data_IF_044673039912
#
_entry.id   IF_044673039912
#
_cell.length_a   1.000
_cell.length_b   1.000
_cell.length_c   1.000
_cell.angle_alpha   90.00
_cell.angle_beta   90.00
_cell.angle_gamma   90.00
#
_symmetry.space_group_name_H-M   'P 1'
#
loop_
_entity.id
_entity.type
_entity.pdbx_description
1 polymer ?
#
# COMPACT_ATOMS: atom_id res chain seq x y z
N UNK A 1 -21.21 -23.04 -1.26
CA UNK A 1 -19.89 -23.15 -0.85
C UNK A 1 -20.02 -24.37 0.29
N UNK A 2 -21.03 -24.44 1.28
CA UNK A 2 -20.46 -25.20 1.80
C UNK A 2 -20.82 -27.27 1.67
N UNK A 3 -21.55 -27.16 0.39
CA UNK A 3 -21.89 -28.88 -0.64
C UNK A 3 -20.64 -28.66 -1.43
N UNK A 4 -19.49 -27.70 -1.58
CA UNK A 4 -18.76 -27.72 -2.67
C UNK A 4 -17.38 -27.92 -1.56
N UNK A 5 -17.48 -27.81 0.09
CA UNK A 5 -16.51 -27.95 0.92
C UNK A 5 -17.04 -29.52 1.30
N UNK A 6 -18.14 -30.04 1.32
CA UNK A 6 -18.32 -31.37 1.77
C UNK A 6 -18.10 -32.54 0.64
N UNK A 7 -17.98 -32.07 -0.84
CA UNK A 7 -17.48 -32.50 -1.96
C UNK A 7 -15.76 -32.87 -1.85
N UNK A 8 -15.88 -31.86 -1.05
CA UNK A 8 -13.69 -31.40 -1.19
C UNK A 8 -13.26 -32.78 -0.01
N UNK A 9 -14.04 -33.13 0.97
CA UNK A 9 -13.77 -33.59 2.37
C UNK A 9 -14.40 -35.09 2.10
N UNK A 10 -15.46 -35.19 0.95
CA UNK A 10 -15.64 -36.93 0.54
C UNK A 10 -14.34 -36.94 -0.50
N UNK A 11 -13.96 -36.33 -1.07
CA UNK A 11 -12.92 -36.42 -1.91
C UNK A 11 -11.11 -36.61 -1.13
N UNK A 12 -11.32 -36.69 -0.13
CA UNK A 12 -10.00 -36.23 0.93
C UNK A 12 -10.27 -38.04 1.24
N UNK A 13 -10.74 -38.54 1.08
CA UNK A 13 -10.92 -40.23 1.47
C UNK A 13 -10.46 -41.10 0.02
N UNK A 14 -10.14 -40.49 -1.44
CA UNK A 14 -8.82 -41.75 -1.71
C UNK A 14 -7.69 -40.92 -2.44
N UNK A 15 -7.03 -41.95 -1.73
CA UNK A 15 -5.30 -41.85 -1.56
C UNK A 15 -4.95 -41.03 -3.50
N UNK A 16 -4.35 -40.46 -3.61
CA UNK A 16 -4.63 -39.72 -4.90
C UNK A 16 -2.81 -40.52 -5.34
N UNK A 17 -3.25 -41.12 -6.41
CA UNK A 17 -1.83 -41.64 -7.02
C UNK A 17 -1.21 -40.21 -7.44
N UNK A 18 0.34 -40.19 -6.97
CA UNK A 18 0.67 -38.58 -7.67
C UNK A 18 1.91 -39.27 -8.39
N UNK A 19 2.53 -40.67 -8.37
CA UNK A 19 3.37 -41.15 -8.89
C UNK A 19 2.61 -42.48 -9.47
N UNK A 20 3.47 -43.11 -11.10
CA UNK A 20 3.58 -44.21 -11.34
C UNK A 20 4.79 -45.08 -10.72
N UNK A 21 5.69 -44.66 -10.30
CA UNK A 21 6.74 -45.50 -9.82
C UNK A 21 6.33 -45.95 -7.57
N UNK A 22 6.82 -46.80 -7.78
CA UNK A 22 6.81 -47.02 -6.47
C UNK A 22 7.83 -46.88 -5.20
N UNK A 23 8.39 -45.54 -5.71
CA UNK A 23 9.63 -45.12 -4.63
C UNK A 23 8.77 -44.17 -3.66
N UNK A 24 9.48 -44.18 -2.61
CA UNK A 24 8.75 -43.64 -1.02
C UNK A 24 9.53 -42.58 -1.19
N UNK A 25 8.86 -41.31 -1.32
CA UNK A 25 9.04 -39.62 -1.48
C UNK A 25 9.02 -38.80 -0.67
N UNK A 26 9.87 -38.01 0.04
CA UNK A 26 9.24 -36.60 0.88
C UNK A 26 9.46 -35.47 -0.05
N UNK A 27 8.70 -34.61 -0.10
CA UNK A 27 8.32 -33.62 -1.33
C UNK A 27 8.70 -32.13 -0.30
N UNK A 28 9.50 -31.71 -0.59
CA UNK A 28 9.45 -30.21 0.27
C UNK A 28 9.61 -28.98 -0.80
N UNK A 29 8.22 -27.96 0.21
CA UNK A 29 8.25 -26.96 -0.52
C UNK A 29 8.51 -25.67 0.45
N UNK A 30 9.08 -24.42 0.06
CA UNK A 30 8.59 -23.27 0.76
C UNK A 30 7.98 -22.20 -0.42
N UNK A 31 7.36 -21.45 0.91
CA UNK A 31 6.85 -20.27 0.01
C UNK A 31 7.07 -19.14 1.47
N UNK A 32 8.10 -17.60 1.03
CA UNK A 32 8.53 -16.71 1.70
C UNK A 32 7.44 -15.69 1.49
N UNK A 33 7.43 -15.01 2.56
CA UNK A 33 7.00 -13.36 2.48
C UNK A 33 7.98 -12.61 3.23
N UNK A 34 8.79 -12.01 2.67
CA UNK A 34 10.08 -11.32 3.55
C UNK A 34 9.25 -10.25 4.01
N UNK A 35 7.97 -9.41 3.76
CA UNK A 35 7.80 -8.17 3.90
C UNK A 35 7.22 -8.48 5.49
N UNK A 36 6.10 -9.55 5.60
CA UNK A 36 5.67 -10.05 6.50
C UNK A 36 6.36 -10.90 6.91
N UNK A 37 7.81 -11.09 6.87
CA UNK A 37 8.80 -11.66 8.12
C UNK A 37 8.04 -13.19 7.99
N UNK A 38 7.53 -13.97 7.49
CA UNK A 38 7.13 -15.41 7.65
C UNK A 38 7.48 -16.21 6.33
N UNK A 39 7.66 -17.40 6.63
CA UNK A 39 7.27 -18.17 5.38
C UNK A 39 6.91 -19.85 6.05
N UNK A 40 6.12 -20.44 4.95
CA UNK A 40 5.04 -21.65 5.23
C UNK A 40 5.99 -22.79 3.97
N UNK A 41 6.76 -23.48 5.04
CA UNK A 41 6.83 -24.86 4.80
C UNK A 41 6.20 -25.87 4.55
N UNK A 42 6.55 -27.09 3.41
CA UNK A 42 4.96 -27.83 3.32
C UNK A 42 5.70 -28.73 2.86
N UNK A 43 5.58 -30.59 3.91
CA UNK A 43 5.68 -31.65 3.28
C UNK A 43 4.42 -32.31 2.79
N UNK A 44 4.82 -32.95 1.72
CA UNK A 44 3.94 -34.31 1.09
C UNK A 44 4.86 -35.28 1.23
N UNK A 45 4.42 -36.73 1.94
CA UNK A 45 4.72 -37.84 2.66
C UNK A 45 4.32 -38.91 0.93
N UNK A 46 5.10 -38.97 0.16
CA UNK A 46 4.48 -39.99 -0.99
C UNK A 46 5.30 -41.28 -0.54
N UNK A 47 4.19 -42.70 -0.08
CA UNK A 47 4.59 -43.76 -0.38
C UNK A 47 3.90 -44.62 -1.19
N UNK A 48 4.53 -45.63 -1.68
CA UNK A 48 4.05 -46.41 -3.11
C UNK A 48 3.19 -45.65 -4.56
N UNK A 49 3.78 -44.53 -4.58
CA UNK A 49 2.99 -43.43 -5.63
C UNK A 49 2.23 -42.99 -5.15
N UNK A 50 1.51 -42.93 -3.17
CA UNK A 50 0.27 -42.14 -2.65
C UNK A 50 0.85 -41.41 -2.16
N UNK A 51 0.25 -39.80 -2.00
CA UNK A 51 0.20 -39.21 -1.02
C UNK A 51 -0.41 -39.52 0.18
N UNK A 52 0.16 -39.88 1.58
CA UNK A 52 -0.17 -40.48 2.62
C UNK A 52 -0.10 -39.30 3.88
N UNK A 53 0.91 -38.39 4.24
CA UNK A 53 0.39 -36.94 4.31
C UNK A 53 0.95 -36.02 4.05
N UNK A 54 0.29 -35.24 4.51
CA UNK A 54 0.63 -33.71 4.30
C UNK A 54 0.90 -32.80 6.04
N UNK A 55 1.87 -32.03 5.78
CA UNK A 55 2.34 -31.40 7.12
C UNK A 55 2.85 -30.27 6.82
N UNK A 56 2.82 -28.97 7.40
CA UNK A 56 3.32 -27.64 7.24
C UNK A 56 3.42 -27.03 8.40
N UNK A 57 4.49 -26.17 8.11
CA UNK A 57 5.35 -25.31 9.14
C UNK A 57 5.42 -23.47 8.76
N UNK A 58 5.24 -22.65 10.11
CA UNK A 58 5.32 -21.31 9.80
C UNK A 58 6.87 -21.19 10.42
N UNK A 59 7.74 -20.41 9.21
CA UNK A 59 8.79 -20.41 9.69
C UNK A 59 8.49 -18.27 9.76
N UNK A 60 9.32 -17.63 10.93
CA UNK A 60 9.06 -16.31 11.96
C UNK A 60 9.97 -16.07 11.86
N UNK A 61 10.88 -14.54 11.67
CA UNK A 61 12.29 -14.01 12.11
C UNK A 61 12.98 -14.31 11.07
N UNK A 62 12.52 -14.12 9.51
CA UNK A 62 13.20 -14.75 8.40
C UNK A 62 14.94 -13.59 8.04
N UNK A 63 14.90 -12.19 8.74
CA UNK A 63 15.73 -11.47 9.09
C UNK A 63 17.02 -12.11 8.56
N UNK A 64 18.31 -11.74 7.47
CA UNK A 64 19.41 -11.79 7.35
C UNK A 64 19.35 -13.67 6.65
N UNK A 65 18.27 -14.36 7.05
CA UNK A 65 18.29 -15.52 6.37
C UNK A 65 18.25 -15.86 4.62
N UNK A 66 18.84 -16.49 4.16
CA UNK A 66 18.85 -16.95 3.00
C UNK A 66 17.53 -17.80 2.67
N UNK A 67 17.11 -17.73 1.12
CA UNK A 67 15.93 -18.94 0.97
C UNK A 67 16.35 -20.55 1.31
N UNK A 68 17.73 -20.73 1.15
CA UNK A 68 18.31 -22.32 1.19
C UNK A 68 18.79 -22.79 2.54
N UNK A 69 19.13 -21.56 3.83
CA UNK A 69 18.87 -21.60 5.01
C UNK A 69 17.90 -21.90 5.70
N UNK A 70 16.91 -21.19 5.17
CA UNK A 70 15.08 -21.72 5.36
C UNK A 70 14.96 -23.09 4.64
N UNK A 71 15.03 -23.44 3.88
CA UNK A 71 14.96 -24.68 2.91
C UNK A 71 15.56 -25.73 4.22
N UNK A 72 16.81 -26.08 4.51
CA UNK A 72 17.86 -26.35 5.67
C UNK A 72 17.13 -26.48 6.65
N UNK A 73 16.48 -25.79 7.39
CA UNK A 73 15.96 -25.27 8.66
C UNK A 73 14.55 -26.16 8.87
N UNK A 74 14.36 -26.25 7.24
CA UNK A 74 12.87 -26.40 7.61
C UNK A 74 12.88 -27.72 7.11
N UNK A 75 14.07 -28.76 6.53
CA UNK A 75 14.62 -29.95 6.47
C UNK A 75 15.00 -30.75 8.20
N UNK A 76 15.56 -29.64 8.74
CA UNK A 76 16.54 -30.59 9.63
C UNK A 76 15.25 -30.69 10.72
N UNK A 77 14.72 -29.37 10.84
CA UNK A 77 13.59 -29.55 11.86
C UNK A 77 12.35 -31.22 11.79
N UNK A 78 12.07 -31.06 10.59
CA UNK A 78 11.07 -32.29 10.39
C UNK A 78 12.48 -33.76 10.62
N UNK A 79 13.10 -34.17 10.11
CA UNK A 79 14.29 -35.01 10.28
C UNK A 79 15.13 -35.63 11.44
N UNK A 80 14.90 -34.24 12.30
CA UNK A 80 15.14 -34.54 13.62
C UNK A 80 14.27 -35.29 14.57
N UNK A 81 12.81 -35.33 14.25
CA UNK A 81 11.78 -36.18 15.08
C UNK A 81 11.07 -37.31 13.56
N UNK A 82 11.60 -37.59 12.62
CA UNK A 82 11.55 -38.56 11.87
C UNK A 82 11.51 -39.92 11.90
N UNK A 83 10.20 -40.63 12.25
CA UNK A 83 10.25 -42.20 12.44
C UNK A 83 10.84 -42.70 11.13
N UNK A 84 10.47 -42.32 10.01
CA UNK A 84 10.83 -43.10 8.27
C UNK A 84 11.70 -41.99 7.59
N UNK A 85 11.99 -42.52 7.08
CA UNK A 85 13.22 -41.80 5.88
C UNK A 85 12.75 -42.56 4.74
N UNK A 86 12.43 -41.62 3.23
CA UNK A 86 11.92 -42.04 2.27
C UNK A 86 13.20 -42.70 1.08
N UNK A 87 13.41 -43.18 -0.19
CA UNK A 87 14.49 -43.63 -0.85
C UNK A 87 14.81 -41.68 -1.79
N UNK A 88 13.73 -40.80 -2.06
CA UNK A 88 14.14 -39.96 -2.51
C UNK A 88 13.63 -38.43 -1.90
N UNK A 89 14.46 -37.61 -1.41
CA UNK A 89 13.79 -35.62 -1.19
C UNK A 89 14.25 -35.41 -2.41
N UNK A 90 12.79 -34.86 -2.62
CA UNK A 90 12.67 -33.67 -3.80
C UNK A 90 12.19 -32.23 -2.91
N UNK A 91 12.76 -30.94 -3.60
CA UNK A 91 12.83 -29.84 -2.59
C UNK A 91 12.50 -28.83 -4.24
N UNK A 92 11.85 -27.62 -3.33
CA UNK A 92 11.56 -27.02 -4.60
C UNK A 92 12.87 -25.61 -4.67
N UNK A 93 13.54 -25.67 -3.67
CA UNK A 93 14.92 -25.19 -3.50
C UNK A 93 15.52 -25.59 -3.20
N UNK A 94 16.89 -24.67 -3.15
CA UNK A 94 18.54 -25.94 -2.83
C UNK A 94 18.38 -25.83 -0.94
N UNK A 95 19.56 -26.53 -0.35
CA UNK A 95 19.72 -25.74 0.65
C UNK A 95 21.00 -25.58 1.07
N UNK A 96 21.46 -24.75 2.04
CA UNK A 96 23.27 -24.39 2.11
C UNK A 96 24.28 -25.21 2.31
N UNK A 97 23.75 -26.05 2.79
CA UNK A 97 24.92 -27.13 3.39
C UNK A 97 23.91 -28.41 3.35
N UNK A 98 23.93 -29.24 2.46
CA UNK A 98 23.40 -30.59 2.70
C UNK A 98 24.12 -31.48 3.32
N UNK A 99 25.75 -31.33 3.37
CA UNK A 99 26.21 -33.00 3.61
C UNK A 99 25.86 -33.02 4.80
N UNK A 100 25.84 -32.68 6.13
CA UNK A 100 25.20 -33.51 7.52
C UNK A 100 23.99 -33.85 7.00
N UNK A 101 22.97 -33.39 6.43
CA UNK A 101 21.66 -34.05 5.87
C UNK A 101 21.69 -35.15 4.81
N UNK A 102 22.53 -35.34 3.96
CA UNK A 102 22.65 -36.42 3.29
C UNK A 102 22.94 -37.31 4.33
N UNK A 103 24.21 -37.30 4.95
CA UNK A 103 24.90 -38.20 5.96
C UNK A 103 23.92 -39.13 7.18
N UNK A 104 22.94 -37.92 7.76
CA UNK A 104 21.65 -38.50 8.58
C UNK A 104 21.20 -39.08 7.19
N UNK A 105 20.48 -39.04 6.49
CA UNK A 105 19.71 -39.72 5.61
C UNK A 105 19.91 -40.82 5.30
N UNK A 106 21.24 -41.07 4.82
CA UNK A 106 21.80 -42.11 4.74
C UNK A 106 21.98 -42.90 5.66
N UNK A 107 22.63 -42.93 7.20
CA UNK A 107 22.89 -43.49 7.84
C UNK A 107 21.22 -44.37 8.22
N UNK A 108 20.01 -43.10 8.53
CA UNK A 108 18.73 -43.58 8.96
C UNK A 108 17.95 -44.99 7.99
N UNK A 109 18.71 -44.25 6.51
CA UNK A 109 17.99 -45.45 5.51
C UNK A 109 18.41 -46.82 5.68
N UNK A 110 19.88 -46.58 6.37
CA UNK A 110 20.56 -47.66 5.74
C UNK A 110 21.08 -47.89 4.19
N UNK A 111 20.60 -46.70 3.09
CA UNK A 111 21.32 -46.61 1.80
C UNK A 111 21.40 -44.93 1.44
N UNK A 112 22.14 -45.06 0.45
CA UNK A 112 22.00 -43.38 -0.27
C UNK A 112 20.60 -43.30 -0.74
N UNK A 113 20.40 -41.88 -0.21
CA UNK A 113 19.29 -41.17 -0.03
C UNK A 113 19.65 -40.26 -1.15
N UNK A 114 18.48 -39.78 -2.29
CA UNK A 114 19.15 -38.71 -2.86
C UNK A 114 18.29 -37.43 -2.76
N UNK A 115 19.08 -36.55 -2.56
CA UNK A 115 18.43 -35.00 -2.76
C UNK A 115 18.54 -34.26 -3.76
N UNK A 116 17.21 -33.62 -3.89
CA UNK A 116 17.12 -32.89 -5.20
C UNK A 116 16.49 -32.48 -5.60
N UNK A 117 16.82 -31.25 -6.20
CA UNK A 117 15.64 -30.26 -6.64
C UNK A 117 15.53 -30.24 -8.43
N UNK A 118 14.33 -30.96 -8.97
CA UNK A 118 14.00 -31.44 -10.04
C UNK A 118 13.41 -30.07 -10.62
N UNK A 119 14.03 -29.73 -11.97
CA UNK A 119 13.59 -28.09 -12.47
C UNK A 119 12.75 -28.86 -13.96
N UNK A 120 12.50 -30.00 -14.38
CA UNK A 120 11.65 -30.83 -15.39
C UNK A 120 11.58 -32.07 -15.08
N UNK A 121 9.97 -32.39 -15.99
CA UNK A 121 9.45 -33.70 -16.02
C UNK A 121 8.26 -33.70 -14.52
N UNK A 122 8.10 -35.08 -14.61
CA UNK A 122 6.92 -35.51 -13.60
C UNK A 122 6.99 -35.30 -12.31
N UNK A 123 8.29 -35.10 -11.64
CA UNK A 123 9.19 -35.11 -10.57
C UNK A 123 8.81 -33.48 -10.39
N UNK A 124 9.30 -32.80 -11.37
CA UNK A 124 9.18 -31.01 -10.93
C UNK A 124 7.55 -30.60 -11.23
N UNK A 125 6.48 -31.45 -11.83
CA UNK A 125 5.26 -31.52 -11.21
C UNK A 125 4.98 -31.50 -9.96
N UNK A 126 5.43 -32.90 -9.52
CA UNK A 126 4.83 -32.95 -7.97
C UNK A 126 5.24 -31.69 -7.15
N UNK A 127 6.85 -31.16 -7.21
CA UNK A 127 7.06 -30.30 -7.09
C UNK A 127 6.61 -28.70 -6.90
N UNK A 128 5.95 -28.41 -8.19
CA UNK A 128 4.70 -27.12 -8.36
C UNK A 128 3.62 -27.69 -7.55
N UNK A 129 3.23 -28.89 -7.45
CA UNK A 129 2.10 -28.77 -6.70
C UNK A 129 2.28 -28.52 -5.28
N UNK A 130 3.62 -29.20 -4.69
CA UNK A 130 3.56 -29.11 -2.93
C UNK A 130 3.64 -27.05 -2.93
N UNK A 131 4.39 -26.75 -4.03
CA UNK A 131 4.85 -25.19 -3.56
C UNK A 131 3.76 -24.17 -4.01
N UNK A 132 2.27 -24.50 -4.65
CA UNK A 132 1.23 -23.83 -4.92
C UNK A 132 0.64 -24.06 -4.01
N UNK A 133 0.49 -25.35 -2.84
CA UNK A 133 0.02 -25.56 -1.44
C UNK A 133 0.60 -24.79 -0.38
N UNK A 134 2.03 -24.52 -0.62
CA UNK A 134 3.32 -23.86 0.43
C UNK A 134 2.23 -22.34 -0.07
N UNK A 135 2.40 -21.61 -1.17
CA UNK A 135 1.61 -20.43 -1.09
C UNK A 135 0.31 -20.16 -0.87
N UNK A 136 -0.66 -21.21 -0.97
CA UNK A 136 -1.75 -21.16 -0.56
C UNK A 136 -1.81 -20.91 0.89
N UNK A 137 -1.25 -21.93 1.67
CA UNK A 137 -1.15 -21.58 3.26
C UNK A 137 -0.58 -20.55 3.77
N UNK A 138 0.15 -19.90 2.98
CA UNK A 138 0.36 -18.37 3.47
C UNK A 138 -0.19 -17.12 2.62
N UNK A 139 -0.81 -17.59 1.51
CA UNK A 139 -1.67 -16.73 1.64
C UNK A 139 -3.35 -17.01 2.55
N UNK A 140 -3.40 -17.77 2.87
CA UNK A 140 -4.49 -17.86 3.71
C UNK A 140 -3.82 -17.53 5.07
N UNK A 141 -2.79 -17.52 5.78
CA UNK A 141 -2.18 -16.98 7.07
C UNK A 141 -2.01 -15.36 6.77
N UNK A 142 -2.25 -14.83 5.68
CA UNK A 142 -2.13 -13.11 5.70
C UNK A 142 -3.33 -13.34 5.98
N UNK A 143 -4.31 -13.72 4.84
CA UNK A 143 -5.79 -13.12 5.07
C UNK A 143 -6.28 -13.40 6.80
N UNK A 144 -5.89 -14.54 7.77
CA UNK A 144 -6.21 -14.46 8.84
C UNK A 144 -5.45 -13.79 9.52
N UNK A 145 -4.76 -13.05 9.70
CA UNK A 145 -3.38 -11.51 10.16
C UNK A 145 -4.19 -10.86 9.90
N UNK A 146 -4.59 -10.31 8.34
CA UNK A 146 -5.68 -9.09 8.29
C UNK A 146 -6.88 -8.81 9.34
N UNK A 147 -7.84 -9.95 8.89
CA UNK A 147 -8.88 -10.37 9.75
C UNK A 147 -8.80 -10.19 11.47
N UNK A 148 -7.45 -10.64 11.99
CA UNK A 148 -7.36 -10.54 13.53
C UNK A 148 -6.92 -9.06 13.72
N UNK A 149 -6.97 -8.17 12.83
CA UNK A 149 -6.04 -6.87 13.07
C UNK A 149 -6.85 -6.25 12.70
N UNK A 150 -8.21 -6.55 12.06
CA UNK A 150 -9.63 -6.01 11.62
C UNK A 150 -9.98 -5.86 12.28
N UNK A 151 -10.63 -4.78 13.35
CA UNK A 151 -11.24 -4.99 14.58
C UNK A 151 -10.48 -4.39 15.85
N UNK A 152 -9.11 -5.02 15.71
CA UNK A 152 -8.34 -4.65 16.82
C UNK A 152 -7.90 -3.04 16.81
N UNK A 153 -7.70 -1.91 18.09
CA UNK A 153 -7.86 -0.91 18.33
C UNK A 153 -5.89 -0.86 18.07
N UNK A 154 -5.87 0.14 17.29
CA UNK A 154 -3.82 -0.31 17.25
C UNK A 154 -3.50 0.20 18.49
N UNK A 155 -2.33 -0.05 19.14
CA UNK A 155 -1.49 1.03 20.10
C UNK A 155 -1.07 2.14 19.52
N UNK A 156 -1.00 2.20 18.68
CA UNK A 156 -0.49 4.13 18.37
C UNK A 156 -2.24 5.24 18.33
N UNK A 157 -3.22 4.58 18.32
CA UNK A 157 -4.92 5.21 18.55
C UNK A 157 -4.58 5.01 20.12
N UNK A 158 -5.09 4.05 20.60
CA UNK A 158 -5.01 3.99 22.10
C UNK A 158 -3.93 5.03 22.99
N UNK A 159 -2.61 5.02 22.16
CA UNK A 159 -1.42 6.01 22.95
C UNK A 159 -2.11 7.55 22.42
N UNK A 160 -2.23 7.78 21.66
CA UNK A 160 -2.60 9.09 20.97
C UNK A 160 -3.99 9.73 21.52
N UNK A 161 -4.99 8.82 22.43
CA UNK A 161 -5.77 9.05 23.59
C UNK A 161 -5.39 9.45 24.65
N UNK A 162 -4.55 8.42 25.16
CA UNK A 162 -3.88 9.25 26.55
C UNK A 162 -2.96 10.15 26.23
N UNK A 163 -2.25 10.29 25.61
CA UNK A 163 -0.88 11.10 25.45
C UNK A 163 -1.36 12.52 25.47
N UNK A 164 -3.15 12.76 24.85
CA UNK A 164 -3.42 13.63 24.19
C UNK A 164 -4.59 14.01 25.49
N UNK A 165 -4.70 13.11 26.14
CA UNK A 165 -5.88 13.04 26.99
C UNK A 165 -7.49 13.22 26.42
N UNK A 166 -7.34 12.64 25.30
CA UNK A 166 -8.98 12.63 24.42
C UNK A 166 -10.09 11.70 25.02
N UNK A 167 -11.07 12.72 24.84
CA UNK A 167 -12.15 11.85 25.64
C UNK A 167 -12.89 10.32 24.81
N UNK A 168 -12.26 10.33 23.71
CA UNK A 168 -12.40 9.48 23.11
C UNK A 168 -11.55 8.42 22.63
N UNK A 169 -11.98 7.55 22.08
CA UNK A 169 -10.28 6.61 20.51
C UNK A 169 -10.51 7.41 19.89
N UNK A 170 -9.60 8.40 19.03
CA UNK A 170 -9.45 9.05 18.13
C UNK A 170 -9.13 7.65 16.78
N UNK A 171 -10.12 7.17 16.55
CA UNK A 171 -10.33 5.61 15.56
C UNK A 171 -10.36 6.19 14.12
N UNK A 172 -11.16 7.85 13.82
CA UNK A 172 -11.04 8.72 12.75
C UNK A 172 -10.35 10.01 12.66
N UNK A 173 -9.26 10.28 12.18
CA UNK A 173 -8.61 11.44 12.16
C UNK A 173 -8.70 12.30 10.99
N UNK A 174 -8.95 13.06 11.06
CA UNK A 174 -8.92 14.29 9.75
C UNK A 174 -7.68 15.22 9.98
N UNK A 175 -6.79 15.48 8.75
CA UNK A 175 -6.00 16.11 8.57
C UNK A 175 -5.89 17.09 7.53
N UNK A 176 -5.81 18.46 8.16
CA UNK A 176 -5.86 19.26 6.96
C UNK A 176 -4.69 20.21 7.12
N UNK A 177 -4.17 19.98 5.52
CA UNK A 177 -2.74 21.35 4.98
C UNK A 177 -3.08 21.83 4.19
N UNK A 178 -2.32 23.43 4.32
CA UNK A 178 -2.65 24.35 3.46
C UNK A 178 -1.62 23.94 2.99
N UNK A 179 -1.47 23.97 1.17
CA UNK A 179 -0.17 23.90 0.64
C UNK A 179 0.07 25.64 -0.29
N UNK A 180 1.56 26.10 -0.45
CA UNK A 180 1.06 27.01 -0.99
C UNK A 180 2.47 26.69 -2.53
N UNK A 181 2.31 26.68 -3.78
CA UNK A 181 3.10 26.23 -4.62
C UNK A 181 3.13 27.60 -5.61
N UNK A 182 4.54 28.11 -5.48
CA UNK A 182 4.32 29.69 -6.14
C UNK A 182 3.57 29.55 -7.54
N UNK A 183 2.58 30.59 -7.95
CA UNK A 183 2.11 31.08 -9.30
C UNK A 183 1.27 29.70 -9.73
N UNK A 184 0.79 28.78 -8.76
CA UNK A 184 -0.38 27.67 -9.03
C UNK A 184 -1.95 27.83 -8.21
N UNK A 185 -1.76 29.07 -7.65
CA UNK A 185 -2.88 29.54 -6.44
C UNK A 185 -3.05 28.59 -5.15
N UNK A 186 -3.74 28.50 -4.57
CA UNK A 186 -3.91 28.27 -3.06
C UNK A 186 -4.48 26.75 -3.29
N UNK A 187 -4.34 25.74 -2.68
CA UNK A 187 -4.69 24.23 -2.19
C UNK A 187 -4.77 23.85 -1.05
N UNK A 188 -5.47 23.16 -0.53
CA UNK A 188 -6.19 22.56 0.73
C UNK A 188 -6.42 21.38 0.24
N UNK A 189 -5.82 20.92 1.22
CA UNK A 189 -6.21 19.11 1.56
C UNK A 189 -6.71 18.26 2.81
N UNK A 190 -7.46 17.82 2.62
CA UNK A 190 -7.95 16.72 3.39
C UNK A 190 -7.62 15.30 3.45
N UNK A 191 -7.10 14.87 4.60
CA UNK A 191 -6.65 13.06 4.46
C UNK A 191 -7.47 12.81 5.60
N UNK A 192 -7.73 11.35 5.39
CA UNK A 192 -8.16 10.62 6.36
C UNK A 192 -8.09 9.71 6.75
N UNK A 193 -7.76 9.24 8.20
CA UNK A 193 -7.49 7.98 8.77
C UNK A 193 -8.05 7.80 9.76
N UNK A 194 -8.14 5.81 9.74
CA UNK A 194 -9.18 4.99 10.34
C UNK A 194 -8.52 4.39 10.97
N UNK A 195 -8.51 4.27 12.23
CA UNK A 195 -7.88 2.76 12.72
C UNK A 195 -6.05 3.31 12.26
N UNK A 196 -5.58 4.34 12.73
CA UNK A 196 -4.12 4.77 12.16
C UNK A 196 -3.76 4.56 10.96
N UNK A 197 -4.49 4.10 10.09
CA UNK A 197 -4.21 3.70 8.59
C UNK A 197 -5.24 4.95 7.23
N UNK A 198 -4.37 4.99 6.11
CA UNK A 198 -4.65 5.67 5.29
C UNK A 198 -6.00 5.33 5.09
N UNK A 199 -7.29 6.45 4.79
CA UNK A 199 -8.66 6.19 3.92
C UNK A 199 -8.70 6.63 2.61
N UNK A 200 -7.94 6.36 1.90
CA UNK A 200 -7.26 7.35 0.41
C UNK A 200 -8.54 7.73 -0.06
N UNK A 201 -9.57 6.78 -0.25
CA UNK A 201 -10.95 7.22 -1.10
C UNK A 201 -11.71 8.53 -0.04
N UNK A 202 -11.58 8.73 0.56
CA UNK A 202 -12.64 9.67 1.80
C UNK A 202 -11.40 11.04 1.36
N UNK A 203 -10.48 10.91 0.77
CA UNK A 203 -9.87 12.29 0.79
C UNK A 203 -9.74 13.57 -0.36
N UNK A 204 -9.84 14.72 0.35
CA UNK A 204 -10.46 15.52 -0.51
C UNK A 204 -9.34 16.78 -0.82
N UNK A 205 -9.35 17.22 -2.27
CA UNK A 205 -8.53 18.41 -2.48
C UNK A 205 -9.57 19.44 -2.17
N UNK A 206 -9.34 21.22 -2.16
CA UNK A 206 -10.10 22.08 -2.28
C UNK A 206 -9.22 22.73 -2.65
N UNK A 207 -9.99 23.29 -3.97
CA UNK A 207 -9.65 25.15 -4.57
C UNK A 207 -10.00 25.89 -3.95
N UNK A 208 -9.23 27.11 -3.34
CA UNK A 208 -9.37 27.89 -2.00
C UNK A 208 -9.89 28.91 -3.45
N UNK A 209 -11.06 29.48 -3.32
CA UNK A 209 -11.44 30.90 -3.79
C UNK A 209 -11.29 32.36 -3.08
N UNK A 210 -11.58 32.79 -2.19
CA UNK A 210 -11.54 33.21 -1.29
C UNK A 210 -10.49 34.13 -1.05
N UNK A 211 -9.20 33.97 -1.35
CA UNK A 211 -7.61 34.35 -1.42
C UNK A 211 -7.72 34.80 -2.65
N UNK A 212 -7.45 36.29 -2.99
CA UNK A 212 -7.13 37.02 -4.29
C UNK A 212 -5.53 36.35 -5.05
N UNK A 213 -5.40 36.36 -6.46
CA UNK A 213 -4.37 35.74 -6.99
C UNK A 213 -3.10 36.26 -6.25
N UNK A 214 -1.84 35.77 -6.18
CA UNK A 214 -0.42 36.41 -5.85
C UNK A 214 -0.46 36.82 -4.00
N UNK A 215 -1.44 36.37 -2.91
CA UNK A 215 -1.46 36.68 -1.93
C UNK A 215 -1.53 35.29 -0.93
N UNK A 216 -0.79 34.85 -0.18
CA UNK A 216 -1.20 33.75 0.45
C UNK A 216 -1.95 34.85 2.04
N UNK A 217 -2.75 33.79 2.30
CA UNK A 217 -3.33 33.91 2.89
C UNK A 217 -3.85 32.31 3.98
N UNK A 218 -3.08 31.63 4.31
CA UNK A 218 -3.42 30.74 4.83
C UNK A 218 -4.56 30.31 5.88
N UNK A 219 -4.63 31.07 6.69
CA UNK A 219 -5.57 31.58 7.76
C UNK A 219 -7.25 31.54 7.10
N UNK A 220 -6.92 33.06 6.27
CA UNK A 220 -8.44 32.21 5.12
C UNK A 220 -8.81 31.40 4.61
N UNK A 221 -7.75 30.67 3.88
CA UNK A 221 -7.91 29.40 3.28
C UNK A 221 -8.15 28.20 3.99
N UNK A 222 -7.60 28.65 5.31
CA UNK A 222 -7.76 27.07 6.28
C UNK A 222 -9.46 27.74 6.39
N UNK A 223 -9.83 28.80 6.86
CA UNK A 223 -11.04 28.70 7.29
C UNK A 223 -12.23 28.67 6.20
N UNK A 224 -12.19 28.54 5.11
CA UNK A 224 -12.75 28.47 4.19
C UNK A 224 -12.94 26.83 3.94
N UNK A 225 -11.99 26.28 4.06
CA UNK A 225 -11.98 24.63 3.61
C UNK A 225 -12.75 23.48 4.70
N UNK A 226 -12.04 24.12 6.22
CA UNK A 226 -12.93 23.67 7.61
C UNK A 226 -14.39 23.49 6.90
N UNK A 227 -14.77 25.13 6.91
CA UNK A 227 -16.13 25.46 7.14
C UNK A 227 -16.95 24.72 5.70
N UNK A 228 -16.29 24.84 4.73
CA UNK A 228 -16.87 23.77 3.23
C UNK A 228 -16.87 22.25 4.20
N UNK A 229 -15.98 21.93 4.70
CA UNK A 229 -15.77 20.44 4.83
C UNK A 229 -17.01 19.99 5.92
N UNK A 230 -16.86 20.49 6.41
CA UNK A 230 -18.27 20.19 7.81
C UNK A 230 -19.96 20.40 7.69
N UNK A 231 -19.86 21.63 7.11
CA UNK A 231 -21.43 21.84 6.37
C UNK A 231 -21.87 20.63 5.34
N UNK A 232 -20.94 20.38 4.33
CA UNK A 232 -21.12 18.86 3.85
C UNK A 232 -21.08 17.86 4.89
N UNK A 233 -20.84 17.78 6.01
CA UNK A 233 -20.94 16.33 6.39
C UNK A 233 -22.10 16.75 7.01
N UNK A 234 -22.74 17.71 7.34
CA UNK A 234 -23.90 18.38 8.05
C UNK A 234 -24.94 17.84 6.91
N UNK A 235 -24.95 18.63 5.79
CA UNK A 235 -25.94 18.52 4.66
C UNK A 235 -25.71 16.56 4.42
N UNK A 236 -24.58 16.01 4.27
CA UNK A 236 -24.85 14.75 3.63
C UNK A 236 -25.05 13.69 5.12
N UNK A 237 -25.27 14.51 6.09
CA UNK A 237 -25.25 13.18 7.31
C UNK A 237 -23.55 12.31 6.99
N UNK A 238 -22.65 12.67 6.60
CA UNK A 238 -21.46 12.16 6.84
C UNK A 238 -20.57 11.68 8.09
N UNK A 239 -19.71 10.79 7.76
CA UNK A 239 -19.08 10.50 8.59
C UNK A 239 -18.33 11.54 10.03
N UNK A 240 -18.62 11.29 11.32
CA UNK A 240 -17.45 12.56 11.44
C UNK A 240 -16.32 12.25 12.48
N UNK A 241 -15.20 12.89 12.52
CA UNK A 241 -14.21 12.42 13.12
C UNK A 241 -14.32 12.22 14.53
N UNK A 242 -13.47 11.63 14.94
CA UNK A 242 -12.70 11.75 16.61
C UNK A 242 -11.52 12.59 16.53
N UNK A 243 -10.81 13.13 15.68
CA UNK A 243 -9.89 13.77 15.95
C UNK A 243 -9.51 14.83 14.97
N UNK A 244 -9.61 16.22 14.91
CA UNK A 244 -9.09 17.07 13.93
C UNK A 244 -7.46 17.32 13.74
N UNK A 245 -6.57 17.05 13.16
CA UNK A 245 -5.15 17.35 12.95
C UNK A 245 -5.33 18.93 11.73
N UNK A 246 -4.97 20.33 12.19
CA UNK A 246 -4.36 21.35 11.09
C UNK A 246 -2.68 20.93 10.94
N UNK A 247 -2.13 20.62 9.97
CA UNK A 247 -1.05 20.88 9.56
C UNK A 247 -0.60 22.40 10.29
N UNK A 248 -0.20 23.05 11.12
CA UNK A 248 0.04 24.14 11.62
C UNK A 248 -0.17 24.96 13.17
N UNK A 249 0.57 25.89 12.99
CA UNK A 249 0.73 26.20 14.33
C UNK A 249 -0.97 26.75 15.24
N UNK A 250 -0.72 27.86 16.42
CA UNK A 250 -1.68 28.34 16.99
C UNK A 250 -2.71 29.09 16.24
N UNK A 251 -2.08 29.99 15.50
CA UNK A 251 -2.80 30.99 14.23
C UNK A 251 -3.70 30.32 13.53
N UNK A 252 -3.17 29.32 12.83
CA UNK A 252 -3.89 28.50 11.97
C UNK A 252 -5.17 27.48 12.55
N UNK A 253 -4.65 27.21 13.62
CA UNK A 253 -5.52 26.68 14.81
C UNK A 253 -6.70 27.58 14.73
N UNK A 254 -6.49 28.72 15.14
CA UNK A 254 -7.60 29.46 15.56
C UNK A 254 -8.57 29.65 14.71
N UNK A 255 -8.08 29.65 13.31
CA UNK A 255 -8.68 29.89 12.07
C UNK A 255 -9.83 28.57 12.16
N UNK A 256 -9.24 27.56 12.22
CA UNK A 256 -9.95 26.42 12.09
C UNK A 256 -11.51 26.26 13.05
N UNK A 257 -10.75 26.73 14.23
CA UNK A 257 -11.82 26.37 15.40
C UNK A 257 -13.19 27.74 15.33
N UNK A 258 -12.45 28.98 14.69
CA UNK A 258 -13.48 30.20 14.27
C UNK A 258 -14.44 29.29 12.68
N UNK A 259 -14.16 28.55 12.15
CA UNK A 259 -14.65 28.04 11.13
C UNK A 259 -15.49 26.72 11.85
N UNK A 260 -15.55 25.94 12.44
CA UNK A 260 -15.97 24.87 13.15
C UNK A 260 -16.94 25.77 14.25
N UNK A 261 -17.13 27.04 15.07
CA UNK A 261 -17.88 27.89 15.40
C UNK A 261 -18.84 28.11 14.66
N UNK A 262 -18.67 28.74 13.64
CA UNK A 262 -19.28 29.18 12.59
C UNK A 262 -20.46 28.40 12.25
N UNK A 263 -19.57 26.80 11.71
CA UNK A 263 -20.90 25.78 11.46
C UNK A 263 -21.55 25.37 12.36
N UNK A 264 -21.54 25.63 13.66
CA UNK A 264 -22.20 25.35 14.68
C UNK A 264 -21.72 23.45 15.22
N UNK A 265 -20.62 23.09 14.75
CA UNK A 265 -19.81 21.88 15.10
C UNK A 265 -18.53 22.00 15.92
N UNK A 266 -18.22 23.19 16.17
CA UNK A 266 -17.12 23.18 17.50
C UNK A 266 -17.62 22.69 19.21
N UNK A 267 -16.69 21.94 19.58
CA UNK A 267 -17.01 20.99 20.70
C UNK A 267 -17.24 19.51 20.51
N UNK A 268 -17.95 19.10 19.08
CA UNK A 268 -17.97 17.70 18.87
C UNK A 268 -17.73 16.62 18.85
N UNK A 269 -16.07 17.20 18.86
CA UNK A 269 -14.99 16.30 18.30
C UNK A 269 -13.63 17.15 19.04
N UNK A 270 -12.18 16.87 19.26
CA UNK A 270 -11.27 17.62 19.46
C UNK A 270 -10.84 18.01 18.23
N UNK A 271 -10.24 19.10 18.41
CA UNK A 271 -8.85 20.02 17.09
C UNK A 271 -7.92 20.25 17.94
N UNK A 272 -6.62 19.87 17.28
CA UNK A 272 -5.30 20.26 17.58
C UNK A 272 -4.40 20.68 16.66
N UNK A 273 -3.39 21.70 16.58
CA UNK A 273 -2.64 22.60 15.65
C UNK A 273 -1.75 21.50 15.56
N UNK A 274 -0.78 20.89 14.92
CA UNK A 274 0.84 20.03 14.83
C UNK A 274 1.73 21.24 14.14
N UNK A 275 2.33 21.79 14.88
CA UNK A 275 3.65 22.51 14.95
C UNK A 275 5.31 21.85 14.00
N UNK A 276 5.26 22.32 13.03
CA UNK A 276 6.44 21.32 12.42
C UNK A 276 7.58 21.49 13.28
N UNK A 277 7.70 22.41 13.88
CA UNK A 277 9.15 22.54 14.99
C UNK A 277 8.49 21.76 16.03
N UNK A 278 9.39 20.67 16.16
CA UNK A 278 9.41 19.70 17.53
C UNK A 278 7.99 18.94 17.64
N UNK A 279 7.12 19.16 16.77
CA UNK A 279 5.98 17.82 16.40
C UNK A 279 5.30 18.22 17.34
N UNK A 280 5.30 19.72 18.32
CA UNK A 280 4.11 20.06 19.13
C UNK A 280 2.81 20.25 18.83
N UNK A 281 1.68 19.51 19.58
CA UNK A 281 0.35 19.58 19.96
C UNK A 281 -0.06 21.01 20.44
N UNK A 282 -0.81 22.09 19.81
CA UNK A 282 -1.63 22.70 20.48
C UNK A 282 -3.01 22.38 20.49
N UNK A 283 -3.51 22.79 21.77
CA UNK A 283 -5.07 22.98 21.69
C UNK A 283 -5.71 24.12 22.20
N UNK A 284 -6.67 24.50 21.51
CA UNK A 284 -7.11 26.08 21.20
C UNK A 284 -7.84 26.37 22.34
N UNK A 285 -7.30 27.63 22.80
CA UNK A 285 -6.79 28.64 23.70
C UNK A 285 -5.88 28.54 24.91
N UNK A 286 -5.49 26.75 24.75
CA UNK A 286 -4.13 26.89 25.76
C UNK A 286 -2.67 27.34 25.38
N UNK A 287 -2.38 28.04 25.87
CA UNK A 287 -0.96 28.60 26.26
C UNK A 287 0.51 28.04 25.72
N UNK A 288 0.72 26.74 26.79
CA UNK A 288 1.80 25.67 26.26
C UNK A 288 1.49 25.06 25.45
N UNK A 289 2.48 24.33 24.09
CA UNK A 289 2.08 22.85 24.16
C UNK A 289 2.25 21.58 24.46
N UNK A 290 1.47 20.86 24.10
CA UNK A 290 1.79 19.34 24.48
C UNK A 290 3.33 18.71 23.98
N UNK A 291 4.63 18.32 24.45
CA UNK A 291 5.15 17.82 23.96
C UNK A 291 5.44 16.39 24.01
N UNK A 292 4.43 15.39 23.19
CA UNK A 292 5.20 14.35 22.64
C UNK A 292 6.50 13.51 22.69
N UNK A 293 6.66 12.68 23.80
CA UNK A 293 8.09 11.57 23.45
C UNK A 293 8.40 11.63 21.96
N UNK A 294 9.68 11.58 21.74
CA UNK A 294 9.80 11.01 19.65
C UNK A 294 9.43 9.95 19.78
N UNK A 295 10.02 9.19 20.54
CA UNK A 295 9.99 7.78 20.52
C UNK A 295 8.92 6.59 20.43
N UNK A 296 7.28 7.88 20.74
CA UNK A 296 6.03 7.64 20.63
C UNK A 296 5.68 6.82 20.07
N UNK A 297 4.45 6.14 19.53
CA UNK A 297 3.65 5.24 18.78
C UNK A 297 2.60 6.61 18.16
N UNK A 298 2.27 7.39 19.22
CA UNK A 298 1.30 8.89 19.22
C UNK A 298 2.22 9.94 18.58
N UNK A 299 3.11 10.18 18.60
CA UNK A 299 3.85 10.91 17.91
C UNK A 299 4.15 10.36 16.44
N UNK A 300 4.64 9.27 16.20
CA UNK A 300 4.88 8.63 15.12
C UNK A 300 2.89 8.46 14.05
N UNK A 301 2.60 8.41 14.74
CA UNK A 301 0.79 8.62 13.81
C UNK A 301 0.24 9.91 13.57
N UNK A 302 0.68 10.95 14.55
CA UNK A 302 0.42 12.18 13.74
C UNK A 302 1.59 12.89 13.07
N UNK A 303 2.78 12.62 12.77
CA UNK A 303 3.82 12.58 11.71
C UNK A 303 3.44 12.19 10.08
N UNK A 304 2.63 10.46 10.72
CA UNK A 304 2.22 9.63 9.36
C UNK A 304 1.10 10.95 8.79
N UNK A 305 -0.01 11.01 9.52
CA UNK A 305 -1.09 12.10 8.84
C UNK A 305 -0.87 13.31 8.23
N UNK A 306 0.16 14.15 9.28
CA UNK A 306 0.51 14.98 8.37
C UNK A 306 1.13 15.18 6.95
N UNK A 307 2.76 14.10 7.27
CA UNK A 307 3.45 13.69 6.10
C UNK A 307 2.31 13.12 4.83
N UNK A 308 1.11 12.41 5.13
CA UNK A 308 0.28 12.00 4.26
C UNK A 308 -0.63 13.60 3.48
N UNK A 309 -1.07 14.39 4.66
CA UNK A 309 -1.85 15.48 4.27
C UNK A 309 -0.61 16.29 3.34
N UNK A 310 0.48 16.72 3.33
CA UNK A 310 1.63 17.45 2.87
C UNK A 310 1.77 16.41 1.13
N UNK A 311 1.99 15.20 1.57
CA UNK A 311 2.41 14.48 0.34
C UNK A 311 0.59 14.98 -0.60
N UNK A 312 -0.06 14.61 -0.31
CA UNK A 312 -1.10 14.75 -0.85
C UNK A 312 -1.60 15.97 -1.49
N UNK A 313 -1.02 17.14 -1.01
CA UNK A 313 -1.50 18.69 -1.12
C UNK A 313 -0.28 18.72 -2.37
N UNK A 314 0.72 18.57 -2.07
CA UNK A 314 1.76 18.49 -3.16
C UNK A 314 1.86 17.48 -4.49
N UNK A 315 1.37 16.50 -4.38
CA UNK A 315 1.03 15.50 -5.59
C UNK A 315 -0.02 15.91 -6.58
N UNK A 316 -0.86 16.56 -5.39
CA UNK A 316 -1.98 17.53 -6.21
C UNK A 316 -1.96 18.81 -6.65
N UNK A 317 -0.87 19.20 -6.69
CA UNK A 317 -0.30 20.65 -7.13
C UNK A 317 0.51 20.48 -8.29
N UNK A 318 1.38 19.42 -8.17
CA UNK A 318 2.22 18.72 -9.09
C UNK A 318 1.22 18.91 -10.81
N UNK A 319 0.08 17.72 -10.08
CA UNK A 319 -0.38 17.23 -11.26
C UNK A 319 -1.40 18.64 -11.93
N UNK A 320 -1.69 19.52 -10.85
CA UNK A 320 -2.09 20.69 -11.68
C UNK A 320 -1.21 21.32 -12.80
N UNK A 321 0.06 21.64 -12.04
CA UNK A 321 0.93 22.35 -13.12
C UNK A 321 1.18 21.83 -13.49
N UNK A 322 1.37 20.65 -14.26
CA UNK A 322 2.07 19.81 -15.14
C UNK A 322 0.75 19.78 -16.42
N UNK A 323 -0.54 20.10 -15.58
CA UNK A 323 -1.64 20.10 -16.69
C UNK A 323 -1.59 21.72 -17.34
N UNK A 324 -1.36 22.47 -16.53
CA UNK A 324 -1.11 24.05 -17.12
C UNK A 324 0.28 23.93 -17.70
N UNK A 325 1.12 23.79 -17.59
CA UNK A 325 2.49 24.24 -18.69
C UNK A 325 2.08 22.89 -19.51
N UNK A 326 1.76 22.10 -19.53
CA UNK A 326 1.17 21.28 -21.26
C UNK A 326 0.13 22.20 -21.45
N UNK A 327 -1.21 22.38 -21.41
CA UNK A 327 -2.06 23.86 -21.77
C UNK A 327 -1.15 24.75 -22.14
N UNK A 328 0.02 25.65 -21.78
CA UNK A 328 0.48 26.33 -22.26
C UNK A 328 1.04 26.23 -22.99
N UNK A 329 2.04 24.86 -23.36
CA UNK A 329 2.53 24.87 -24.53
C UNK A 329 1.68 24.64 -25.80
N UNK A 330 0.70 23.73 -25.97
CA UNK A 330 -0.29 23.91 -26.68
C UNK A 330 -0.94 24.77 -27.38
N UNK A 331 -1.31 25.97 -26.32
CA UNK A 331 -1.82 27.67 -26.57
C UNK A 331 -0.43 28.44 -27.08
N UNK A 332 0.99 27.78 -27.11
CA UNK A 332 2.03 28.54 -27.91
C UNK A 332 1.66 28.54 -29.59
N UNK A 333 1.20 27.46 -30.05
CA UNK A 333 1.53 26.98 -31.16
C UNK A 333 0.33 27.93 -31.82
N UNK A 334 1.05 28.91 -33.11
CA UNK A 334 -0.02 29.93 -33.35
C UNK A 334 -1.13 29.38 -34.30
N UNK A 335 -2.38 29.72 -34.06
CA UNK A 335 -3.30 28.92 -34.53
C UNK A 335 -4.40 27.73 -33.82
N UNK A 336 -3.55 27.74 -32.49
CA UNK A 336 -4.28 26.68 -31.68
C UNK A 336 -4.82 27.51 -30.73
N UNK A 337 -6.13 27.90 -30.60
CA UNK A 337 -6.66 28.72 -29.32
C UNK A 337 -6.88 27.88 -28.65
N UNK A 338 -7.54 28.24 -27.26
CA UNK A 338 -8.24 27.27 -26.03
C UNK A 338 -9.46 26.20 -26.50
N UNK A 339 -10.16 26.64 -27.59
CA UNK A 339 -11.15 25.51 -27.72
C UNK A 339 -11.10 24.69 -28.56
N UNK A 340 -9.52 24.80 -29.19
CA UNK A 340 -8.71 23.64 -29.99
C UNK A 340 -7.79 22.49 -28.97
N UNK A 341 -7.17 23.69 -28.12
CA UNK A 341 -6.97 22.49 -27.16
C UNK A 341 -7.51 21.75 -25.80
N UNK A 342 -8.42 22.37 -25.64
CA UNK A 342 -9.83 21.35 -24.97
C UNK A 342 -10.33 20.20 -25.91
N UNK A 343 -10.19 20.12 -27.30
CA UNK A 343 -10.73 19.34 -28.37
C UNK A 343 -9.50 18.93 -28.17
N UNK A 344 -8.11 18.84 -28.24
CA UNK A 344 -6.80 17.99 -28.44
C UNK A 344 -6.67 17.14 -27.04
N UNK A 345 -7.21 17.68 -26.17
CA UNK A 345 -6.70 17.45 -24.92
C UNK A 345 -8.25 16.14 -24.25
N UNK A 346 -8.75 16.79 -24.81
CA UNK A 346 -10.49 15.33 -24.79
C UNK A 346 -10.65 14.55 -25.38
N UNK A 347 -9.54 14.29 -26.80
CA UNK A 347 -9.67 13.23 -27.38
C UNK A 347 -7.77 12.29 -26.98
N UNK A 348 -7.02 13.33 -27.08
CA UNK A 348 -5.89 12.09 -26.40
C UNK A 348 -5.56 12.53 -25.04
N UNK A 349 -5.85 12.69 -24.50
CA UNK A 349 -6.16 12.71 -22.78
C UNK A 349 -5.04 13.67 -21.98
N UNK A 350 -4.34 13.97 -22.78
CA UNK A 350 -2.91 14.49 -22.44
C UNK A 350 -1.90 15.11 -23.22
N UNK A 351 -1.44 16.40 -23.29
CA UNK A 351 -0.33 16.76 -24.20
C UNK A 351 0.94 16.33 -24.61
N UNK A 352 1.42 15.47 -23.23
CA UNK A 352 2.19 14.14 -23.88
C UNK A 352 1.81 13.16 -24.55
N UNK A 353 0.68 12.65 -24.85
CA UNK A 353 -0.35 11.88 -26.11
C UNK A 353 -0.39 12.54 -27.25
N UNK A 354 -0.43 13.65 -27.21
CA UNK A 354 -0.69 15.11 -28.04
C UNK A 354 0.91 15.31 -29.02
N UNK A 355 1.45 14.75 -28.06
CA UNK A 355 2.95 15.21 -28.74
C UNK A 355 3.53 13.64 -29.14
N UNK A 356 3.04 12.98 -28.71
CA UNK A 356 3.46 11.47 -29.23
C UNK A 356 2.43 11.22 -30.73
N UNK A 357 1.22 11.46 -30.59
CA UNK A 357 0.55 11.05 -31.70
C UNK A 357 0.81 11.25 -32.68
N UNK A 358 0.67 10.42 -33.93
CA UNK A 358 0.78 10.55 -35.21
C UNK A 358 0.49 11.89 -35.70
N UNK A 359 0.98 12.53 -37.22
CA UNK A 359 0.44 13.32 -37.46
C UNK A 359 -1.23 13.46 -38.26
N UNK A 360 -1.46 12.04 -38.64
CA UNK A 360 -2.46 11.97 -39.20
C UNK A 360 -3.63 11.82 -38.42
N UNK A 361 -3.61 11.14 -37.09
CA UNK A 361 -4.40 11.53 -35.78
C UNK A 361 -4.60 12.87 -35.14
N UNK A 362 -3.63 13.83 -35.45
CA UNK A 362 -4.14 15.16 -35.08
C UNK A 362 -4.73 15.81 -36.02
N UNK A 363 -4.40 15.60 -37.57
CA UNK A 363 -5.56 15.75 -38.62
C UNK A 363 -6.66 16.05 -38.47
N UNK A 364 -7.40 14.60 -38.12
CA UNK A 364 -8.47 14.16 -37.88
C UNK A 364 -9.41 15.38 -36.53
N UNK A 365 -8.69 15.80 -35.52
CA UNK A 365 -9.05 16.88 -34.62
C UNK A 365 -9.34 17.95 -34.83
N UNK A 366 -8.38 18.97 -35.84
CA UNK A 366 -7.49 19.94 -35.88
C UNK A 366 -7.75 20.20 -37.10
N UNK A 367 -7.35 19.25 -38.37
CA UNK A 367 -7.19 19.56 -39.58
C UNK A 367 -5.95 19.80 -40.04
N UNK A 368 -5.51 19.09 -41.43
CA UNK A 368 -4.09 19.03 -41.89
C UNK A 368 -2.94 20.15 -42.09
N UNK A 369 -3.34 21.11 -41.86
CA UNK A 369 -2.74 22.00 -42.06
C UNK A 369 -2.37 22.81 -40.31
N UNK A 370 -3.56 22.28 -39.39
CA UNK A 370 -2.99 22.56 -37.94
C UNK A 370 -1.98 21.36 -37.17
N UNK A 371 -2.21 19.99 -37.53
CA UNK A 371 -1.52 18.93 -37.45
C UNK A 371 -0.38 19.41 -37.82
N UNK A 372 0.26 19.18 -39.02
CA UNK A 372 1.52 19.91 -39.30
C UNK A 372 2.19 20.91 -38.45
N UNK A 373 1.74 21.90 -37.88
CA UNK A 373 2.13 22.70 -36.88
C UNK A 373 2.41 22.49 -35.96
N UNK A 374 1.43 21.45 -35.28
CA UNK A 374 1.72 20.90 -34.15
C UNK A 374 3.09 19.70 -33.91
N UNK A 375 2.95 19.40 -35.10
CA UNK A 375 3.91 18.26 -35.36
C UNK A 375 5.10 18.72 -35.35
N UNK A 376 5.83 19.97 -36.21
CA UNK A 376 6.85 21.13 -36.57
C UNK A 376 7.23 21.31 -35.06
N UNK A 377 6.09 21.78 -34.33
CA UNK A 377 6.44 22.46 -33.14
C UNK A 377 6.72 21.67 -32.17
N UNK A 378 6.82 20.13 -31.84
CA UNK A 378 7.05 19.28 -31.12
C UNK A 378 8.45 18.97 -31.52
N UNK A 379 8.63 18.27 -32.72
CA UNK A 379 10.01 18.53 -33.55
C UNK A 379 11.27 19.15 -33.73
N UNK A 380 10.73 20.81 -33.64
CA UNK A 380 11.85 21.88 -33.35
C UNK A 380 12.31 21.77 -32.10
N UNK A 381 11.56 21.83 -30.87
CA UNK A 381 11.90 21.53 -29.50
C UNK A 381 12.69 19.87 -28.40
N UNK A 382 12.82 19.08 -29.55
CA UNK A 382 13.19 17.87 -29.00
C UNK A 382 14.67 17.97 -29.86
N UNK A 383 14.95 18.83 -30.95
CA UNK A 383 16.58 19.30 -31.54
C UNK A 383 17.37 20.61 -30.60
N UNK A 384 16.73 21.14 -29.78
CA UNK A 384 17.06 22.37 -29.03
C UNK A 384 17.38 21.84 -27.29
N UNK A 385 16.88 20.63 -27.43
CA UNK A 385 17.01 19.74 -25.69
C UNK A 385 18.32 18.66 -25.56
N UNK A 386 18.91 18.55 -26.79
CA UNK A 386 19.72 16.99 -26.80
C UNK A 386 21.29 17.71 -26.42
#
# INVERSE_FOLDING_TARGET
>A
LRDRIRALEQYAGRQKVVSQDFEDRDLFALAIDRTEDVACGVLFKVREGKVVGRQHTYLRRLEGQTDEALMQVLLEAYYAEAAFFPDEVLLSGPVADPGPLEALLRERRGKKVSLRVPERGDKAGLIRMVAANARLLLDEWRLQKARREEGRIPHAVKALQRDLNLPRLPRRIECFDVSHLGGTGIVASCVVFEDGRPRKKEYRTYKVRSVAEGRSDDYQALREVVARRYRRVLEENGPWPDLVVIDGGKGQLACAVEALQAEGVYGRFPVVGLAKRLEEVFFPGDRDSVVIPRTSSSLQLLQRVRNEAHRFAVTFQRKQRQKRTLHSELTAIPGVGEQRVRTLLRTFGSVRRVKAAPEAALAEVVGPALAARIRAHFDARDTDGA
#
